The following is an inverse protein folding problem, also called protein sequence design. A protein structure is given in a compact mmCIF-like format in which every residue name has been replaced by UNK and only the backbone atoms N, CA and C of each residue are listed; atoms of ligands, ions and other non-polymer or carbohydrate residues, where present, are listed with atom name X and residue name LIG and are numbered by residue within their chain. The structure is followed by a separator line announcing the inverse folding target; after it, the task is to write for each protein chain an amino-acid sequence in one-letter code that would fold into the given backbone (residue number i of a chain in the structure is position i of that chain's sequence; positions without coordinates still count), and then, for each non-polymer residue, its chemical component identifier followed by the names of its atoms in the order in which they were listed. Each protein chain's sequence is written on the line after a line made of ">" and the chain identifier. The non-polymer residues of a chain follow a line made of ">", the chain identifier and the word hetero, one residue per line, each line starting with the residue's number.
data_IF_281103947587
#
_entry.id   IF_281103947587
#
_cell.length_a   1.000
_cell.length_b   1.000
_cell.length_c   1.000
_cell.angle_alpha   90.00
_cell.angle_beta   90.00
_cell.angle_gamma   90.00
#
_symmetry.space_group_name_H-M   'P 1'
#
loop_
_entity.id
_entity.type
_entity.pdbx_description
1 polymer ?
#
# COMPACT_ATOMS: atom_id res chain seq x y z
N UNK A 1 -9.37 22.76 -21.86
CA UNK A 1 -8.82 22.66 -20.49
C UNK A 1 -9.23 20.61 -20.48
N UNK A 2 -7.49 20.80 -19.95
CA UNK A 2 -7.04 19.19 -20.04
C UNK A 2 -7.65 18.07 -19.03
N UNK A 3 -8.30 17.15 -19.39
CA UNK A 3 -8.35 16.26 -18.17
C UNK A 3 -7.13 15.90 -16.98
N UNK A 4 -7.43 16.08 -16.04
CA UNK A 4 -5.93 15.48 -15.06
C UNK A 4 -6.04 14.17 -14.66
N UNK A 5 -7.19 13.63 -15.13
CA UNK A 5 -7.58 12.01 -14.77
C UNK A 5 -7.43 11.41 -16.44
N UNK A 6 -6.79 9.89 -16.27
CA UNK A 6 -6.59 9.02 -17.55
C UNK A 6 -4.88 8.50 -16.84
N UNK A 7 -4.93 7.24 -17.67
CA UNK A 7 -4.09 6.24 -17.80
C UNK A 7 -2.79 6.75 -17.59
N UNK A 8 -1.61 5.98 -16.67
CA UNK A 8 -1.83 4.97 -15.60
C UNK A 8 -3.25 4.92 -14.67
N UNK A 9 -3.97 4.62 -14.05
CA UNK A 9 -4.74 4.11 -13.15
C UNK A 9 -3.57 4.09 -12.18
N UNK A 10 -4.14 4.08 -10.74
CA UNK A 10 -3.47 3.66 -9.34
C UNK A 10 -3.75 2.61 -9.45
N UNK A 11 -2.70 1.92 -9.12
CA UNK A 11 -2.41 0.64 -8.47
C UNK A 11 -3.67 0.56 -7.25
N UNK A 12 -4.02 -0.59 -6.87
CA UNK A 12 -5.39 -0.57 -5.97
C UNK A 12 -5.34 -2.23 -5.37
N UNK A 13 -5.48 -1.73 -3.96
CA UNK A 13 -5.45 -3.17 -2.68
C UNK A 13 -6.57 -3.25 -1.62
N UNK A 14 -7.19 -4.23 -1.69
CA UNK A 14 -8.07 -4.07 -0.46
C UNK A 14 -8.06 -4.18 0.96
N UNK A 15 -8.43 -3.33 1.26
CA UNK A 15 -8.78 -3.41 2.80
C UNK A 15 -8.67 -4.14 4.00
N UNK A 16 -8.31 -5.58 3.45
CA UNK A 16 -8.75 -6.98 3.99
C UNK A 16 -7.76 -7.82 3.87
N UNK A 17 -7.10 -7.53 2.35
CA UNK A 17 -5.96 -8.08 1.63
C UNK A 17 -4.11 -8.10 3.24
N UNK A 18 -4.14 -9.13 2.87
CA UNK A 18 -2.52 -9.26 3.71
C UNK A 18 -1.14 -8.23 3.45
N UNK A 19 -0.70 -8.39 4.42
CA UNK A 19 0.49 -7.50 4.26
C UNK A 19 1.70 -7.80 3.32
N UNK A 20 1.76 -9.37 3.58
CA UNK A 20 2.43 -9.83 2.08
C UNK A 20 2.05 -9.17 0.56
N UNK A 21 0.62 -9.82 0.51
CA UNK A 21 0.17 -9.34 -0.88
C UNK A 21 0.38 -7.30 -1.43
N UNK A 22 -0.11 -7.06 -0.09
CA UNK A 22 0.16 -5.73 -0.41
C UNK A 22 1.63 -4.93 -0.52
N UNK A 23 2.76 -6.08 -0.36
CA UNK A 23 4.12 -5.79 -0.84
C UNK A 23 4.53 -6.33 -2.15
N UNK A 24 3.87 -7.56 -2.23
CA UNK A 24 4.29 -8.05 -3.78
C UNK A 24 3.46 -6.91 -5.09
N UNK A 25 2.49 -6.41 -4.62
CA UNK A 25 1.81 -5.24 -5.49
C UNK A 25 2.94 -4.24 -5.55
N UNK A 26 3.32 -3.71 -4.19
CA UNK A 26 3.80 -1.97 -4.24
C UNK A 26 5.42 -2.11 -5.10
N UNK A 27 5.76 -3.51 -5.08
CA UNK A 27 7.40 -4.16 -5.46
C UNK A 27 6.65 -4.01 -7.23
N UNK A 28 5.69 -4.90 -7.46
CA UNK A 28 5.26 -5.09 -9.21
C UNK A 28 5.01 -3.64 -9.91
N UNK A 29 4.37 -3.18 -8.86
CA UNK A 29 3.87 -1.55 -9.85
C UNK A 29 5.06 -0.53 -10.19
N UNK A 30 5.94 -0.85 -9.43
CA UNK A 30 7.02 0.20 -9.22
C UNK A 30 6.15 1.71 -9.14
N UNK A 31 5.67 1.79 -8.68
CA UNK A 31 4.47 2.97 -7.80
C UNK A 31 5.43 3.61 -6.23
N UNK A 32 5.05 4.66 -6.42
CA UNK A 32 5.29 5.43 -4.85
C UNK A 32 3.87 4.93 -3.61
N UNK A 33 3.11 4.55 -4.64
CA UNK A 33 1.42 4.57 -3.86
C UNK A 33 0.90 3.02 -4.08
N UNK A 34 0.22 2.96 -3.28
CA UNK A 34 -0.85 2.57 -3.48
C UNK A 34 -2.40 2.89 -2.71
N UNK A 35 -3.30 3.06 -3.48
CA UNK A 35 -4.61 3.37 -3.44
C UNK A 35 -5.44 1.95 -2.37
N UNK A 36 -6.05 1.93 -1.29
CA UNK A 36 -6.65 1.35 -0.47
C UNK A 36 -8.21 0.76 -0.76
N UNK A 37 -8.99 0.59 -1.25
CA UNK A 37 -10.38 -0.03 -1.42
C UNK A 37 -10.87 -1.01 -0.72
N UNK A 38 -12.15 -0.76 -0.31
CA UNK A 38 -13.17 -1.37 0.56
C UNK A 38 -14.07 -2.29 -0.89
N UNK A 39 -14.47 -3.25 -0.15
CA UNK A 39 -16.06 -3.93 -0.59
C UNK A 39 -16.50 -3.55 -2.07
N UNK A 40 -16.63 -2.25 -1.64
CA UNK A 40 -17.57 -1.59 -2.97
C UNK A 40 -16.55 -0.62 -3.97
N UNK A 41 -15.57 -1.24 -4.02
CA UNK A 41 -14.41 0.13 -4.87
C UNK A 41 -14.07 0.92 -4.46
N UNK A 42 -15.01 1.53 -2.97
CA UNK A 42 -14.60 2.83 -2.64
C UNK A 42 -12.96 3.30 -2.21
N UNK A 43 -12.39 4.14 -2.37
CA UNK A 43 -10.99 4.40 -1.60
C UNK A 43 -11.69 5.00 -0.19
N UNK A 44 -10.76 4.18 0.18
CA UNK A 44 -10.76 4.34 1.86
C UNK A 44 -9.16 4.85 2.26
N UNK A 45 -8.42 4.41 1.64
CA UNK A 45 -6.93 4.91 2.49
C UNK A 45 -5.90 5.06 1.13
N UNK A 46 -4.71 4.97 1.49
CA UNK A 46 -3.89 5.12 0.81
C UNK A 46 -2.89 4.46 1.11
N UNK A 47 -1.58 3.71 1.14
CA UNK A 47 -0.39 3.13 1.81
C UNK A 47 1.04 3.75 0.43
N UNK A 48 1.83 4.53 1.50
CA UNK A 48 2.83 5.04 0.40
C UNK A 48 4.13 3.62 1.06
N UNK A 49 5.49 4.36 0.35
CA UNK A 49 6.84 3.82 -0.03
C UNK A 49 7.40 4.01 1.60
N UNK A 50 7.00 5.03 2.25
CA UNK A 50 7.55 5.29 3.82
C UNK A 50 6.66 4.39 4.74
N UNK A 51 5.31 4.20 4.62
CA UNK A 51 4.54 3.70 5.43
C UNK A 51 4.96 2.27 5.46
N UNK A 52 5.18 1.77 4.27
CA UNK A 52 5.74 -0.37 4.50
C UNK A 52 7.53 0.05 4.88
N UNK A 53 7.75 0.86 5.05
CA UNK A 53 9.36 0.92 5.72
C UNK A 53 8.71 1.16 7.05
N UNK A 54 8.38 1.91 7.69
CA UNK A 54 8.25 2.19 8.94
C UNK A 54 7.42 0.78 10.12
N UNK A 55 6.31 0.21 9.04
CA UNK A 55 5.61 -0.88 9.53
C UNK A 55 6.89 -2.25 9.68
N UNK A 56 7.96 -2.64 8.62
CA UNK A 56 8.95 -3.40 8.88
C UNK A 56 10.20 -2.87 9.95
N UNK A 57 10.48 -1.24 10.25
CA UNK A 57 10.99 -1.13 11.42
C UNK A 57 10.19 -1.52 12.52
N UNK A 58 9.13 -1.16 12.89
CA UNK A 58 8.77 -1.15 13.91
C UNK A 58 8.89 -2.76 13.98
N UNK A 59 8.38 -3.88 13.39
CA UNK A 59 8.31 -5.44 13.61
C UNK A 59 9.69 -5.59 13.74
N UNK A 60 10.90 -5.31 13.14
CA UNK A 60 11.71 -5.88 13.60
C UNK A 60 12.64 -4.91 14.80
N UNK A 61 12.02 -4.07 15.59
CA UNK A 61 12.03 -3.13 17.08
C UNK A 61 10.89 -4.16 17.87
N UNK A 62 10.34 -4.98 17.16
CA UNK A 62 9.23 -5.53 18.57
C UNK A 62 10.02 -7.12 18.51
N UNK A 63 10.75 -7.52 17.52
CA UNK A 63 11.35 -8.98 17.35
C UNK A 63 12.94 -9.09 18.47
N UNK A 64 13.09 -7.62 18.84
CA UNK A 64 14.42 -7.40 19.51
C UNK A 64 13.80 -7.54 20.97
N UNK A 65 12.62 -6.87 21.33
CA UNK A 65 12.19 -6.68 22.59
C UNK A 65 12.05 -7.80 23.15
N UNK A 66 11.93 -9.51 22.53
CA UNK A 66 11.41 -10.20 22.66
C UNK A 66 12.26 -11.85 22.86
N UNK A 67 13.62 -11.19 23.00
CA UNK A 67 14.73 -11.60 22.99
C UNK A 67 15.64 -11.47 23.75
#
# INVERSE_FOLDING_TARGET
>A
MGSLTGAPYPVTVHDKEHVDEVLERFVDSRGTSLVVVNDGGKPVGRILADDVIDALLEDHRLGRRSS
#
